data_IF_483680924880
#
_entry.id   IF_483680924880
#
_cell.length_a   1.000
_cell.length_b   1.000
_cell.length_c   1.000
_cell.angle_alpha   90.00
_cell.angle_beta   90.00
_cell.angle_gamma   90.00
#
_symmetry.space_group_name_H-M   'P 1'
#
loop_
_entity.id
_entity.type
_entity.pdbx_description
1 polymer ?
#
# COMPACT_ATOMS: atom_id res chain seq x y z
N UNK A 1 -22.65 8.70 -23.12
CA UNK A 1 -21.18 7.81 -23.29
C UNK A 1 -20.12 8.71 -22.85
N UNK A 2 -20.72 9.95 -23.17
CA UNK A 2 -19.01 11.03 -22.84
C UNK A 2 -18.68 11.76 -21.51
N UNK A 3 -20.16 11.98 -20.75
CA UNK A 3 -20.26 12.47 -19.74
C UNK A 3 -19.51 11.50 -18.46
N UNK A 4 -19.93 10.12 -18.55
CA UNK A 4 -19.40 9.01 -18.05
C UNK A 4 -18.44 8.56 -18.19
N UNK A 5 -17.55 8.23 -18.77
CA UNK A 5 -16.45 8.11 -19.55
C UNK A 5 -15.27 9.74 -18.21
N UNK A 6 -15.98 10.38 -18.55
CA UNK A 6 -14.99 12.08 -18.41
C UNK A 6 -15.24 12.06 -16.00
N UNK A 7 -16.30 11.23 -15.78
CA UNK A 7 -16.37 10.99 -13.71
C UNK A 7 -15.50 9.74 -14.13
N UNK A 8 -15.93 9.02 -14.64
CA UNK A 8 -14.62 7.47 -14.40
C UNK A 8 -13.47 7.96 -14.64
N UNK A 9 -12.91 8.33 -15.52
CA UNK A 9 -11.28 9.21 -15.69
C UNK A 9 -11.01 10.11 -14.75
N UNK A 10 -12.12 11.28 -13.48
CA UNK A 10 -12.03 11.96 -13.06
C UNK A 10 -11.75 11.08 -11.60
N UNK A 11 -12.63 10.39 -11.26
CA UNK A 11 -12.27 9.39 -10.21
C UNK A 11 -11.20 8.65 -10.24
N UNK A 12 -10.50 7.92 -11.23
CA UNK A 12 -9.48 7.40 -11.41
C UNK A 12 -8.23 8.39 -11.31
N UNK A 13 -8.23 9.48 -11.24
CA UNK A 13 -7.35 10.35 -11.27
C UNK A 13 -6.96 10.76 -9.45
N UNK A 14 -8.33 11.00 -9.19
CA UNK A 14 -8.42 11.20 -7.55
C UNK A 14 -8.05 9.82 -7.01
N UNK A 15 -8.29 8.67 -7.00
CA UNK A 15 -7.41 7.68 -6.63
C UNK A 15 -6.29 7.34 -6.84
N UNK A 16 -5.88 7.90 -8.33
CA UNK A 16 -4.33 8.00 -8.24
C UNK A 16 -3.67 8.97 -7.57
N UNK A 17 -3.95 10.25 -6.80
CA UNK A 17 -3.55 11.40 -6.20
C UNK A 17 -3.21 12.81 -7.40
N UNK A 18 -3.26 12.55 -8.40
CA UNK A 18 -3.35 13.12 -9.55
C UNK A 18 -4.04 14.06 -9.73
N UNK A 19 -4.75 14.28 -9.15
CA UNK A 19 -5.62 15.80 -9.32
C UNK A 19 -4.99 17.18 -9.02
N UNK A 20 -3.85 16.91 -8.43
CA UNK A 20 -2.92 18.09 -7.67
C UNK A 20 -1.90 17.93 -8.17
N UNK A 21 -1.26 19.57 -8.09
CA UNK A 21 0.37 19.26 -9.43
C UNK A 21 1.39 18.71 -8.33
N UNK A 22 1.74 17.31 -8.97
CA UNK A 22 2.79 16.39 -7.93
C UNK A 22 4.47 17.40 -8.30
N UNK A 23 5.05 17.38 -7.11
CA UNK A 23 6.66 17.79 -7.35
C UNK A 23 7.36 16.76 -7.54
N UNK A 24 8.26 16.88 -8.76
CA UNK A 24 8.75 15.68 -9.16
C UNK A 24 10.54 15.89 -8.60
N UNK A 25 10.66 16.34 -7.70
CA UNK A 25 11.91 16.33 -6.69
C UNK A 25 10.86 15.74 -5.31
N UNK A 26 9.85 15.10 -5.13
CA UNK A 26 8.98 14.64 -4.12
C UNK A 26 10.08 13.29 -4.07
N UNK A 27 10.48 12.62 -2.88
CA UNK A 27 11.45 11.66 -2.33
C UNK A 27 10.17 10.07 -3.10
N UNK A 28 10.37 9.55 -3.95
CA UNK A 28 10.02 8.04 -3.27
C UNK A 28 9.96 7.56 -2.39
N UNK A 29 8.79 7.22 -1.91
CA UNK A 29 8.44 6.44 -0.97
C UNK A 29 8.94 5.04 -0.62
N UNK A 30 10.07 4.39 -1.76
CA UNK A 30 11.14 3.00 -1.44
C UNK A 30 12.07 3.56 -0.47
N UNK A 31 12.44 5.06 -0.77
CA UNK A 31 13.12 5.69 -0.26
C UNK A 31 13.50 5.75 1.72
N UNK A 32 12.55 6.18 1.86
CA UNK A 32 11.69 6.26 3.18
C UNK A 32 11.41 5.39 3.67
N UNK A 33 11.36 4.10 3.17
CA UNK A 33 10.69 2.38 3.28
C UNK A 33 12.41 2.02 3.73
N UNK A 34 13.54 2.20 3.06
CA UNK A 34 14.15 2.03 3.42
C UNK A 34 15.63 2.16 4.47
N UNK A 35 14.73 3.32 4.90
CA UNK A 35 15.17 4.77 6.16
C UNK A 35 14.33 4.08 7.27
N UNK A 36 13.20 3.43 7.49
CA UNK A 36 12.65 2.69 8.45
C UNK A 36 13.04 1.80 8.95
N UNK A 37 13.66 0.60 7.66
CA UNK A 37 14.19 -0.78 7.37
C UNK A 37 15.64 -0.74 7.91
N UNK A 38 16.35 0.46 8.21
CA UNK A 38 17.18 0.68 8.62
C UNK A 38 17.62 1.09 9.99
N UNK A 39 16.41 1.81 10.76
CA UNK A 39 16.08 2.26 11.80
C UNK A 39 15.64 1.41 12.71
N UNK A 40 14.77 0.74 11.96
CA UNK A 40 14.05 -0.66 12.60
C UNK A 40 15.42 -1.75 13.28
N UNK A 41 16.26 -2.09 12.16
CA UNK A 41 17.21 -3.05 12.34
C UNK A 41 18.64 -2.37 13.65
N UNK A 42 18.91 -1.18 13.71
CA UNK A 42 19.32 -0.27 14.32
C UNK A 42 18.63 -0.75 16.15
N UNK A 43 17.09 0.02 15.96
CA UNK A 43 16.67 -0.65 17.69
C UNK A 43 16.60 -1.62 18.21
N UNK A 44 16.14 -2.75 16.94
CA UNK A 44 16.44 -4.39 17.49
C UNK A 44 17.62 -4.93 17.92
N UNK A 45 19.14 -4.38 17.38
CA UNK A 45 20.12 -4.65 17.76
C UNK A 45 20.30 -3.89 18.98
N UNK A 46 20.12 -2.54 19.38
CA UNK A 46 20.09 -1.83 20.75
C UNK A 46 18.80 -1.89 21.55
N UNK A 47 18.07 -3.38 21.30
CA UNK A 47 17.04 -4.14 22.35
C UNK A 47 16.04 -2.97 22.26
N UNK A 48 15.94 -2.06 22.24
CA UNK A 48 14.65 -1.29 22.24
C UNK A 48 13.16 -1.35 21.54
N UNK A 49 13.34 -2.39 20.48
CA UNK A 49 12.50 -3.00 20.00
C UNK A 49 12.79 -4.36 19.83
N UNK A 50 11.20 -5.15 20.06
CA UNK A 50 11.83 -6.87 19.54
C UNK A 50 11.98 -6.58 17.69
N UNK A 51 12.56 -8.08 17.39
CA UNK A 51 12.34 -8.30 16.50
C UNK A 51 10.73 -8.86 15.59
N UNK A 52 10.39 -8.95 14.87
CA UNK A 52 9.13 -9.16 14.41
C UNK A 52 9.57 -10.45 14.04
N UNK A 53 8.53 -11.08 14.42
CA UNK A 53 8.49 -12.87 13.96
C UNK A 53 8.53 -13.20 12.48
N UNK A 54 8.19 -12.67 11.64
CA UNK A 54 7.93 -12.48 10.34
C UNK A 54 7.70 -11.40 9.25
N UNK A 55 8.32 -11.17 8.37
CA UNK A 55 8.19 -9.88 7.49
C UNK A 55 7.15 -10.29 6.21
N UNK A 56 6.23 -10.00 5.98
CA UNK A 56 5.01 -10.34 5.29
C UNK A 56 5.08 -9.07 4.13
N UNK A 57 4.89 -9.59 2.91
CA UNK A 57 5.16 -8.71 1.48
C UNK A 57 3.68 -9.54 0.79
N UNK A 58 2.77 -8.09 0.67
CA UNK A 58 1.13 -8.99 0.24
C UNK A 58 1.63 -7.67 -1.25
N UNK A 59 1.40 -8.64 -2.42
CA UNK A 59 1.75 -8.48 -3.77
C UNK A 59 0.33 -9.06 -4.63
N UNK A 60 -0.02 -8.43 -5.93
CA UNK A 60 -0.71 -8.79 -6.56
C UNK A 60 -0.69 -9.98 -7.63
N UNK A 61 -1.09 -10.86 -7.35
CA UNK A 61 -1.24 -11.64 -8.79
C UNK A 61 -1.19 -11.51 -10.60
N UNK A 62 -1.38 -12.10 -11.09
CA UNK A 62 -1.63 -12.46 -12.53
C UNK A 62 -3.50 -12.07 -12.78
N UNK A 63 -3.46 -12.74 -11.78
CA UNK A 63 -5.29 -13.07 -11.84
C UNK A 63 -6.09 -12.43 -10.53
N UNK A 64 -5.70 -11.26 -10.73
CA UNK A 64 -6.13 -9.76 -9.86
C UNK A 64 -6.69 -10.16 -8.35
N UNK A 65 -5.94 -11.56 -7.82
CA UNK A 65 -6.26 -11.64 -6.63
C UNK A 65 -4.90 -11.00 -5.30
N UNK A 66 -5.59 -10.79 -4.20
CA UNK A 66 -4.01 -10.11 -3.23
C UNK A 66 -3.62 -11.37 -2.78
N UNK A 67 -2.41 -11.51 -2.35
CA UNK A 67 -1.57 -12.59 -1.68
C UNK A 67 -1.00 -12.20 -0.64
N UNK A 68 -0.84 -12.83 0.57
CA UNK A 68 0.00 -12.23 1.67
C UNK A 68 0.91 -13.24 1.41
N UNK A 69 2.95 -12.93 1.14
CA UNK A 69 3.76 -14.02 1.24
C UNK A 69 4.48 -14.04 2.59
N UNK A 70 3.77 -14.86 3.76
CA UNK A 70 4.28 -14.82 5.11
C UNK A 70 6.10 -15.75 5.20
N UNK A 71 7.45 -15.43 5.11
CA UNK A 71 8.15 -16.19 4.63
C UNK A 71 8.08 -17.29 3.16
N UNK A 72 7.73 -18.53 3.64
CA UNK A 72 7.63 -19.59 2.27
C UNK A 72 6.23 -19.51 2.19
N UNK A 73 5.19 -19.20 3.06
CA UNK A 73 3.90 -19.65 2.96
C UNK A 73 3.37 -18.10 1.82
N UNK A 74 2.67 -18.41 0.79
CA UNK A 74 1.87 -18.03 1.03
C UNK A 74 0.14 -18.02 0.36
N UNK A 75 -0.32 -16.91 1.17
CA UNK A 75 -2.07 -16.98 1.48
C UNK A 75 -2.47 -16.14 0.78
N UNK A 76 -3.87 -16.52 0.18
CA UNK A 76 -4.68 -15.53 -0.68
C UNK A 76 -5.17 -14.77 0.68
N UNK A 77 -5.22 -13.21 0.44
CA UNK A 77 -6.20 -12.59 1.51
C UNK A 77 -7.08 -11.61 0.54
N UNK A 78 -7.70 -11.71 -0.48
CA UNK A 78 -8.37 -10.90 -1.49
C UNK A 78 -9.69 -10.97 -0.56
N UNK A 79 -10.13 -11.63 0.17
CA UNK A 79 -11.38 -11.98 1.03
C UNK A 79 -11.35 -10.90 2.52
N UNK A 80 -10.15 -11.00 3.08
CA UNK A 80 -9.75 -10.53 4.13
C UNK A 80 -9.27 -8.73 4.05
N UNK A 81 -8.91 -8.06 3.29
CA UNK A 81 -9.52 -6.54 2.23
C UNK A 81 -10.69 -6.02 2.43
N UNK A 82 -11.15 -5.53 3.64
CA UNK A 82 -12.70 -5.19 3.54
C UNK A 82 -12.52 -3.71 2.76
N UNK A 83 -12.80 -3.79 1.74
CA UNK A 83 -13.03 -2.62 1.02
C UNK A 83 -14.33 -2.31 1.38
N UNK A 84 -14.36 -2.06 2.41
CA UNK A 84 -15.99 -0.83 3.11
C UNK A 84 -15.29 0.05 3.40
N UNK A 85 -15.80 1.56 2.94
CA UNK A 85 -15.27 2.03 2.88
C UNK A 85 -15.71 2.72 4.58
N UNK A 86 -15.13 3.35 5.35
CA UNK A 86 -15.69 3.84 6.62
C UNK A 86 -16.71 4.91 7.00
N UNK A 87 -17.56 4.24 7.66
CA UNK A 87 -18.83 5.18 8.22
C UNK A 87 -18.41 6.56 8.25
N UNK A 88 -19.03 7.35 7.21
CA UNK A 88 -18.68 8.45 6.83
C UNK A 88 -18.03 9.04 5.93
N UNK A 89 -17.23 7.80 5.38
CA UNK A 89 -16.73 8.33 3.97
C UNK A 89 -17.90 8.35 2.58
N UNK A 90 -19.10 8.01 2.75
CA UNK A 90 -20.08 8.29 1.80
C UNK A 90 -20.69 9.58 1.40
N UNK A 91 -20.85 10.22 0.43
CA UNK A 91 -21.15 11.52 -0.31
C UNK A 91 -22.84 11.74 0.96
#
# INVERSE_FOLDING_TARGET
>A
MKAEQLRKSILQLAIQGKLVPQNPNDEPASVLLERIRAEKQQLIKEGKIKKDKVDSVIFKGDDNRHYEKVGNEIKDITEEIDFELPDGWEY
#
